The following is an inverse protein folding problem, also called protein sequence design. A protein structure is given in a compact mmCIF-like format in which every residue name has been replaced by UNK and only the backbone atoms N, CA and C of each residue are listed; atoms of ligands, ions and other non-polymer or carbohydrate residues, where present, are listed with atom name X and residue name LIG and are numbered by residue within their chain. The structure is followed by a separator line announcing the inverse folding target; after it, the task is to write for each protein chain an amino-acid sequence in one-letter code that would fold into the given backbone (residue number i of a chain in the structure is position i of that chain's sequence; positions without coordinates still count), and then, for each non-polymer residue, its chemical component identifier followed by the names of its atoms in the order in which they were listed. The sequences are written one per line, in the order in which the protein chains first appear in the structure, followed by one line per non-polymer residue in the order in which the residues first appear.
data_IF_341789019560
#
_entry.id   IF_341789019560
#
_cell.length_a   1.000
_cell.length_b   1.000
_cell.length_c   1.000
_cell.angle_alpha   90.00
_cell.angle_beta   90.00
_cell.angle_gamma   90.00
#
_symmetry.space_group_name_H-M   'P 1'
#
loop_
_entity.id
_entity.type
_entity.pdbx_description
1 polymer ?
#
# COMPACT_ATOMS: atom_id res chain seq x y z
N UNK A 1 14.33 -9.49 15.21
CA UNK A 1 15.31 -9.57 14.75
C UNK A 1 14.86 -10.29 13.20
N UNK A 2 15.74 -10.76 12.04
CA UNK A 2 14.94 -11.44 11.10
C UNK A 2 15.41 -12.98 11.51
N UNK A 3 14.81 -13.59 11.21
CA UNK A 3 15.35 -15.47 12.18
C UNK A 3 16.88 -15.53 10.90
N UNK A 4 17.27 -16.50 11.80
CA UNK A 4 18.96 -16.89 11.29
C UNK A 4 18.99 -18.40 11.75
N UNK A 5 19.58 -18.77 10.94
CA UNK A 5 19.76 -20.49 10.90
C UNK A 5 20.80 -20.75 12.34
N UNK A 6 19.63 -21.84 12.93
CA UNK A 6 20.11 -22.12 14.72
C UNK A 6 18.94 -21.94 15.38
N UNK A 7 18.21 -20.80 14.43
CA UNK A 7 16.93 -20.65 15.70
C UNK A 7 15.99 -21.50 15.94
N UNK A 8 15.58 -21.76 17.11
CA UNK A 8 14.30 -22.44 17.17
C UNK A 8 13.17 -22.03 18.08
N UNK A 9 11.79 -21.44 17.55
CA UNK A 9 10.71 -20.84 17.85
C UNK A 9 9.92 -22.07 18.43
N UNK A 10 9.63 -22.03 19.74
CA UNK A 10 8.52 -22.55 20.44
C UNK A 10 6.88 -22.18 19.70
N UNK A 11 6.76 -23.50 19.66
CA UNK A 11 4.74 -23.56 18.72
C UNK A 11 3.89 -23.73 19.99
N UNK A 12 3.07 -22.44 20.30
CA UNK A 12 1.86 -22.66 21.56
C UNK A 12 1.24 -23.95 21.66
N UNK A 13 0.73 -24.30 22.57
CA UNK A 13 -0.40 -25.30 22.50
C UNK A 13 -1.51 -24.95 21.20
N UNK A 14 -1.68 -25.92 20.24
CA UNK A 14 -2.91 -26.04 19.31
C UNK A 14 -3.78 -26.65 19.97
N UNK A 15 -5.18 -26.31 19.47
CA UNK A 15 -6.48 -27.08 19.65
C UNK A 15 -6.92 -27.32 18.45
N UNK A 16 -6.84 -26.97 17.46
CA UNK A 16 -6.94 -27.63 16.09
C UNK A 16 -6.44 -29.09 16.19
N UNK A 17 -7.30 -30.14 15.50
CA UNK A 17 -6.71 -31.05 14.96
C UNK A 17 -6.01 -31.60 13.69
N UNK A 18 -7.02 -30.67 13.15
CA UNK A 18 -6.07 -30.59 11.14
C UNK A 18 -5.95 -29.29 11.00
N UNK A 19 -5.11 -28.98 10.12
CA UNK A 19 -4.58 -27.96 9.11
C UNK A 19 -6.05 -26.95 8.69
N UNK A 20 -6.11 -25.79 8.66
CA UNK A 20 -6.98 -25.07 8.22
C UNK A 20 -6.44 -24.71 6.75
N UNK A 21 -7.62 -25.17 5.54
CA UNK A 21 -7.43 -25.21 4.21
C UNK A 21 -8.24 -23.57 3.39
N UNK A 22 -7.38 -22.78 3.20
CA UNK A 22 -8.50 -21.73 2.39
C UNK A 22 -8.98 -22.17 1.42
N UNK A 23 -10.21 -22.01 1.58
CA UNK A 23 -10.68 -21.70 0.25
C UNK A 23 -10.40 -21.62 -1.28
N UNK A 24 -10.39 -21.87 -2.59
CA UNK A 24 -9.48 -21.37 -3.71
C UNK A 24 -10.16 -19.74 -4.08
N UNK A 25 -11.21 -19.63 -3.73
CA UNK A 25 -11.66 -18.14 -3.89
C UNK A 25 -10.86 -17.52 -2.59
N UNK A 26 -10.49 -17.69 -1.46
CA UNK A 26 -9.88 -16.50 -0.45
C UNK A 26 -8.73 -17.07 -0.61
N UNK A 27 -7.93 -18.06 -1.32
CA UNK A 27 -6.90 -17.93 -2.17
C UNK A 27 -5.84 -16.99 -3.45
N UNK A 28 -7.36 -16.82 -4.28
CA UNK A 28 -7.73 -16.07 -5.38
C UNK A 28 -7.38 -14.90 -4.90
N UNK A 29 -8.19 -14.22 -3.75
CA UNK A 29 -8.48 -12.87 -3.12
C UNK A 29 -6.84 -12.78 -2.81
N UNK A 30 -6.28 -13.29 -2.13
CA UNK A 30 -5.15 -12.88 -1.55
C UNK A 30 -4.06 -13.01 -2.44
N UNK A 31 -4.21 -13.78 -3.54
CA UNK A 31 -2.73 -13.67 -4.70
C UNK A 31 -3.17 -13.23 -5.53
N UNK A 32 -3.97 -12.32 -6.01
CA UNK A 32 -5.09 -10.82 -6.78
C UNK A 32 -3.50 -10.25 -6.98
N UNK A 33 -2.46 -10.08 -7.98
CA UNK A 33 -1.46 -9.11 -8.19
C UNK A 33 -1.63 -8.06 -9.39
N UNK A 34 -2.79 -8.14 -9.78
CA UNK A 34 -3.11 -7.25 -11.31
C UNK A 34 -4.07 -6.03 -11.08
N UNK A 35 -3.92 -5.09 -11.90
CA UNK A 35 -4.96 -4.41 -12.18
C UNK A 35 -4.79 -3.08 -11.61
N UNK A 36 -5.34 -2.13 -11.50
CA UNK A 36 -4.94 -0.32 -10.93
C UNK A 36 -4.83 -0.84 -9.22
N UNK A 37 -4.14 0.15 -9.14
CA UNK A 37 -4.33 0.07 -7.46
C UNK A 37 -5.19 1.57 -6.78
N UNK A 38 -6.43 1.20 -6.32
CA UNK A 38 -7.42 1.88 -5.97
C UNK A 38 -6.93 2.78 -4.76
N UNK A 39 -6.90 3.92 -4.93
CA UNK A 39 -7.06 4.92 -3.78
C UNK A 39 -7.80 6.21 -3.62
N UNK A 40 -7.67 6.97 -2.21
CA UNK A 40 -8.43 7.63 -2.14
C UNK A 40 -7.41 8.82 -1.74
N UNK A 41 -7.95 10.63 -2.36
CA UNK A 41 -7.49 11.41 -2.19
C UNK A 41 -6.61 11.50 -0.48
N UNK A 42 -5.62 12.14 -0.44
CA UNK A 42 -5.06 12.49 0.89
C UNK A 42 -4.96 14.50 1.39
N UNK A 43 -4.84 14.82 2.15
CA UNK A 43 -5.06 16.05 2.89
C UNK A 43 -4.27 16.86 2.28
N UNK A 44 -2.83 16.39 1.65
CA UNK A 44 -2.24 17.45 0.37
C UNK A 44 -2.49 17.25 -0.95
N UNK A 45 -3.62 16.47 -1.47
CA UNK A 45 -3.62 16.68 -3.27
C UNK A 45 -3.65 17.38 -3.60
N UNK A 46 -4.58 19.26 -3.17
CA UNK A 46 -4.49 20.18 -4.03
C UNK A 46 -3.23 21.20 -3.57
N UNK A 47 -2.33 20.49 -3.26
CA UNK A 47 -0.60 20.67 -3.84
C UNK A 47 0.12 20.27 -4.84
N UNK A 48 -0.24 19.35 -5.60
CA UNK A 48 0.16 18.95 -7.26
C UNK A 48 -0.67 19.57 -8.23
N UNK A 49 0.00 19.82 -8.93
CA UNK A 49 -0.74 20.70 -10.12
C UNK A 49 -1.67 20.12 -10.41
N UNK A 50 -2.37 20.34 -11.62
CA UNK A 50 -2.89 19.46 -12.67
C UNK A 50 -1.87 18.07 -13.27
N UNK A 51 -1.37 18.54 -13.79
CA UNK A 51 -0.10 18.11 -14.36
C UNK A 51 0.77 16.92 -13.76
N UNK A 52 0.88 17.23 -12.68
CA UNK A 52 1.44 15.95 -11.89
C UNK A 52 0.31 15.12 -11.44
N UNK A 53 -1.00 15.80 -10.76
CA UNK A 53 -2.29 14.55 -10.47
C UNK A 53 -2.40 13.99 -12.11
N UNK A 54 -2.32 14.47 -13.19
CA UNK A 54 -2.98 13.53 -14.62
C UNK A 54 -1.35 12.66 -14.48
N UNK A 55 -0.27 12.90 -13.98
CA UNK A 55 0.79 12.21 -14.72
C UNK A 55 0.71 10.61 -13.46
N UNK A 56 -0.01 11.15 -12.34
CA UNK A 56 0.12 10.19 -10.87
C UNK A 56 -1.05 9.22 -11.65
N UNK A 57 -2.11 9.53 -12.37
CA UNK A 57 -3.07 8.30 -12.43
C UNK A 57 -3.18 7.94 -13.74
N UNK A 58 -2.30 8.66 -14.99
CA UNK A 58 -2.26 7.89 -15.93
C UNK A 58 -1.21 7.71 -16.44
N UNK A 59 -0.05 7.69 -15.70
CA UNK A 59 1.56 7.11 -15.98
C UNK A 59 1.44 6.22 -14.93
N UNK A 60 2.16 4.80 -15.68
CA UNK A 60 3.00 3.76 -14.93
C UNK A 60 4.32 4.21 -13.87
N UNK A 61 4.20 3.91 -13.02
CA UNK A 61 5.59 3.99 -12.34
C UNK A 61 5.98 2.40 -12.02
N UNK A 62 7.48 1.85 -11.62
CA UNK A 62 7.98 1.00 -11.42
C UNK A 62 8.29 0.95 -10.24
N UNK A 63 8.21 -0.46 -9.50
CA UNK A 63 8.74 -0.20 -8.14
C UNK A 63 10.32 -0.44 -7.63
N UNK A 64 11.06 0.30 -7.05
CA UNK A 64 12.91 0.03 -7.32
C UNK A 64 13.14 -0.75 -6.58
N UNK A 65 14.18 -1.26 -6.72
CA UNK A 65 15.10 -2.46 -5.50
C UNK A 65 15.78 -1.48 -3.70
N UNK A 66 15.48 -0.16 -4.13
CA UNK A 66 15.36 0.43 -2.74
C UNK A 66 14.50 0.28 -2.21
N UNK A 67 13.19 -0.53 -2.83
CA UNK A 67 12.05 -0.80 -1.53
C UNK A 67 12.22 -1.35 -0.60
N UNK A 68 11.24 -1.66 0.58
CA UNK A 68 11.32 -2.81 1.86
C UNK A 68 10.34 -2.44 2.40
N UNK A 69 10.11 -3.05 3.63
CA UNK A 69 8.73 -2.93 5.08
C UNK A 69 8.44 -1.81 5.31
N UNK A 70 9.84 -0.42 4.98
CA UNK A 70 8.89 0.60 5.55
C UNK A 70 8.62 1.64 3.95
N UNK A 71 8.44 0.78 3.11
CA UNK A 71 8.01 1.48 2.18
C UNK A 71 8.28 1.09 0.38
N UNK A 72 7.54 1.15 -0.35
CA UNK A 72 7.53 1.07 -1.86
C UNK A 72 7.94 2.69 -2.44
N UNK A 73 9.75 2.02 -2.54
CA UNK A 73 10.06 3.28 -3.55
C UNK A 73 10.11 3.47 -5.16
N UNK A 74 8.96 4.33 -5.97
CA UNK A 74 8.69 3.81 -7.40
C UNK A 74 9.19 4.87 -7.34
N UNK A 75 10.03 4.47 -9.40
CA UNK A 75 10.72 5.13 -10.22
C UNK A 75 9.51 5.47 -11.19
N UNK A 76 9.73 6.48 -12.02
CA UNK A 76 8.66 7.17 -13.09
C UNK A 76 9.07 8.55 -13.87
N UNK A 77 7.86 9.18 -13.85
CA UNK A 77 8.29 10.52 -14.31
C UNK A 77 8.10 11.37 -12.82
N UNK A 78 8.78 11.90 -12.82
CA UNK A 78 8.96 12.86 -11.28
C UNK A 78 7.69 13.56 -11.23
N UNK A 79 7.33 14.21 -10.30
CA UNK A 79 5.92 14.74 -9.77
C UNK A 79 6.34 16.30 -8.97
N UNK A 80 6.07 17.40 -10.06
CA UNK A 80 5.70 18.56 -9.61
C UNK A 80 5.00 18.78 -7.87
N UNK A 81 5.68 18.91 -6.76
CA UNK A 81 4.58 19.67 -5.99
C UNK A 81 5.02 21.10 -5.89
N UNK A 82 3.80 22.02 -6.13
CA UNK A 82 3.61 23.43 -6.45
C UNK A 82 3.72 24.17 -5.19
N UNK A 83 3.76 23.37 -4.16
CA UNK A 83 3.88 23.98 -2.79
C UNK A 83 5.70 23.89 -2.35
N UNK A 84 6.12 25.06 -2.04
CA UNK A 84 8.09 24.86 -1.63
C UNK A 84 7.32 25.24 -0.25
N UNK A 85 5.86 25.19 0.73
CA UNK A 85 5.94 25.19 1.71
C UNK A 85 6.34 23.82 2.53
N UNK A 86 6.92 23.91 3.58
CA UNK A 86 7.99 22.82 4.61
C UNK A 86 6.20 22.68 5.03
N UNK A 87 5.65 21.30 4.59
CA UNK A 87 5.00 20.87 5.37
C UNK A 87 5.33 20.44 7.12
N UNK A 88 4.43 21.02 7.76
CA UNK A 88 5.10 21.11 9.43
C UNK A 88 4.82 19.51 9.51
N UNK A 89 5.20 18.42 9.94
CA UNK A 89 5.43 17.22 10.30
C UNK A 89 4.40 16.82 11.15
N UNK A 90 3.32 15.72 10.16
CA UNK A 90 2.47 15.40 10.78
C UNK A 90 2.15 13.73 10.38
N UNK A 91 1.16 13.58 11.10
CA UNK A 91 0.77 11.71 11.26
C UNK A 91 0.57 11.46 9.67
N UNK A 92 1.22 10.47 9.92
CA UNK A 92 1.30 9.21 8.41
C UNK A 92 -0.06 8.11 8.42
N UNK A 93 -0.86 7.96 7.48
CA UNK A 93 -1.27 6.81 7.19
C UNK A 93 -0.36 5.35 6.83
N UNK A 94 -1.51 4.66 7.08
CA UNK A 94 -0.53 3.35 6.61
C UNK A 94 -1.03 3.23 5.13
N UNK A 95 -0.05 3.22 4.05
CA UNK A 95 -0.63 3.46 2.25
C UNK A 95 -0.17 4.65 1.92
N UNK A 96 0.22 5.36 2.92
CA UNK A 96 -0.03 7.02 2.40
C UNK A 96 1.01 7.02 0.99
N UNK A 97 0.74 7.77 0.33
CA UNK A 97 2.11 8.07 -1.08
C UNK A 97 2.64 9.19 -0.77
N UNK A 98 3.56 9.45 -0.65
CA UNK A 98 4.69 10.60 -0.36
C UNK A 98 5.16 10.73 -1.11
N UNK A 99 5.51 12.25 -1.85
CA UNK A 99 6.17 12.30 -2.84
C UNK A 99 7.35 13.53 -2.56
N UNK A 100 8.26 12.70 -2.35
CA UNK A 100 9.53 13.96 -1.47
C UNK A 100 9.96 14.93 -2.99
N UNK A 101 11.09 16.06 -2.57
CA UNK A 101 11.79 16.83 -3.51
C UNK A 101 12.13 16.23 -4.90
N UNK A 102 12.35 15.24 -4.76
CA UNK A 102 12.99 14.56 -6.40
C UNK A 102 11.60 13.97 -7.11
N UNK A 103 10.35 14.17 -6.33
CA UNK A 103 9.49 14.01 -7.30
C UNK A 103 8.80 12.39 -7.37
N UNK A 104 9.50 11.37 -6.68
CA UNK A 104 9.53 10.30 -7.05
C UNK A 104 8.65 9.45 -5.79
N UNK A 105 7.36 9.16 -6.33
CA UNK A 105 6.69 8.94 -5.16
C UNK A 105 7.07 7.42 -4.33
N UNK A 106 6.78 7.18 -2.94
CA UNK A 106 6.90 6.32 -1.73
C UNK A 106 5.15 5.68 -1.48
N UNK A 107 5.11 4.52 -1.54
CA UNK A 107 3.67 4.38 -0.91
C UNK A 107 4.58 3.42 0.37
N UNK A 108 4.22 4.24 1.72
CA UNK A 108 4.61 4.01 2.99
C UNK A 108 4.04 2.56 3.51
N UNK A 109 4.37 1.80 4.20
CA UNK A 109 3.88 0.83 4.71
C UNK A 109 3.96 0.11 5.91
N UNK A 110 4.47 -1.13 6.39
CA UNK A 110 4.15 -1.47 8.04
C UNK A 110 5.03 -0.56 9.09
N UNK A 111 6.05 -0.90 8.63
CA UNK A 111 7.22 -0.45 9.32
C UNK A 111 7.67 1.05 9.01
N UNK A 112 6.73 2.01 8.36
CA UNK A 112 7.01 3.03 8.18
C UNK A 112 7.06 3.79 9.50
N UNK A 113 7.60 5.23 8.92
CA UNK A 113 7.98 5.98 10.55
C UNK A 113 6.24 6.96 10.77
N UNK A 114 6.13 6.70 12.22
CA UNK A 114 4.06 7.56 12.19
C UNK A 114 4.55 9.13 11.95
N UNK A 115 5.37 9.59 11.51
CA UNK A 115 5.20 11.22 11.50
C UNK A 115 5.97 11.43 10.05
N UNK A 116 5.35 12.42 9.23
CA UNK A 116 6.91 12.80 8.53
C UNK A 116 6.40 14.69 7.76
N UNK A 117 7.45 15.23 7.02
CA UNK A 117 6.85 16.36 6.55
C UNK A 117 7.27 16.28 4.78
N UNK A 118 6.85 15.30 4.36
CA UNK A 118 6.37 15.01 2.42
C UNK A 118 4.87 15.06 2.34
N UNK A 119 4.82 15.79 1.38
CA UNK A 119 3.26 15.69 1.01
C UNK A 119 3.31 14.74 0.24
N UNK A 120 1.73 14.28 0.71
CA UNK A 120 0.91 13.42 0.26
C UNK A 120 -0.43 13.34 -1.03
N UNK A 121 -0.16 12.73 -2.08
CA UNK A 121 -0.29 12.80 -3.23
C UNK A 121 -1.75 11.96 -3.12
N UNK A 122 -2.32 10.98 -2.66
CA UNK A 122 -2.94 10.00 -2.38
C UNK A 122 -3.02 8.93 -1.56
N UNK A 123 -3.98 8.20 -0.82
CA UNK A 123 -4.05 7.13 0.02
C UNK A 123 -4.33 5.66 -0.56
N UNK A 124 -3.65 4.67 -0.44
CA UNK A 124 -3.64 3.49 -1.13
C UNK A 124 -5.25 2.91 0.13
N UNK A 125 -6.16 2.35 -0.90
CA UNK A 125 -7.28 1.54 0.24
C UNK A 125 -6.86 0.38 0.86
N UNK A 126 -7.45 0.36 2.31
CA UNK A 126 -6.69 -1.14 3.08
C UNK A 126 -7.20 -2.18 2.42
N UNK A 127 -8.12 -2.29 1.73
CA UNK A 127 -8.36 -3.42 0.54
C UNK A 127 -7.41 -3.67 0.03
N UNK A 128 -6.28 -3.38 -0.75
CA UNK A 128 -5.48 -3.57 -1.28
C UNK A 128 -3.44 -3.28 -0.65
N UNK A 129 -3.72 -3.30 0.34
CA UNK A 129 -2.48 -3.53 1.30
C UNK A 129 -1.28 -5.18 1.13
N UNK A 130 -3.20 -6.22 1.32
CA UNK A 130 -2.36 -7.40 0.88
C UNK A 130 -1.80 -7.48 -0.55
N UNK A 131 -1.88 -6.86 -1.75
CA UNK A 131 -1.21 -6.61 -3.14
C UNK A 131 -0.35 -6.01 -2.59
N UNK A 132 -0.06 -4.71 -1.87
CA UNK A 132 1.02 -3.60 -2.10
C UNK A 132 2.02 -4.61 -1.38
N UNK A 133 1.84 -5.39 -0.44
CA UNK A 133 2.86 -6.04 0.38
C UNK A 133 3.71 -7.43 -0.62
N UNK A 134 3.38 -6.88 -1.42
CA UNK A 134 3.39 -8.81 -2.84
C UNK A 134 4.49 -8.31 -4.01
N UNK A 135 3.85 -6.69 -4.02
CA UNK A 135 5.22 -6.35 -5.04
C UNK A 135 6.47 -6.79 -4.70
N UNK A 136 7.15 -6.42 -6.10
CA UNK A 136 8.66 -6.41 -6.09
C UNK A 136 9.01 -5.45 -6.97
N UNK A 137 10.75 -5.46 -7.20
CA UNK A 137 11.61 -4.59 -7.58
C UNK A 137 10.95 -5.28 -9.22
N UNK A 138 10.84 -4.01 -10.20
CA UNK A 138 10.32 -4.03 -11.36
C UNK A 138 9.07 -4.52 -11.65
N UNK A 139 8.18 -4.51 -10.71
CA UNK A 139 6.53 -4.67 -10.70
C UNK A 139 5.80 -3.41 -11.55
N UNK A 140 5.09 -3.13 -12.19
CA UNK A 140 4.77 -1.90 -13.00
C UNK A 140 3.14 -1.64 -11.68
N UNK A 141 3.39 -0.55 -11.05
CA UNK A 141 2.17 -0.07 -10.42
C UNK A 141 0.88 1.09 -11.70
N UNK A 142 -0.03 0.90 -11.15
CA UNK A 142 -1.15 2.02 -12.06
C UNK A 142 -1.69 2.51 -10.61
N UNK A 143 -2.04 3.81 -10.71
CA UNK A 143 -3.18 4.26 -9.82
C UNK A 143 -4.66 5.09 -10.25
N UNK A 144 -5.36 4.46 -9.01
CA UNK A 144 -6.96 5.23 -9.58
C UNK A 144 -7.32 5.58 -8.93
N UNK A 145 -8.20 6.77 -9.07
CA UNK A 145 -9.15 7.31 -7.47
C UNK A 145 -10.24 6.34 -7.63
N UNK A 146 -10.80 6.52 -6.72
CA UNK A 146 -12.17 5.89 -5.89
C UNK A 146 -12.51 6.70 -4.75
N UNK A 147 -13.87 6.56 -4.61
CA UNK A 147 -14.38 7.35 -3.26
C UNK A 147 -14.01 6.27 -2.11
N UNK A 148 -14.18 7.06 -0.49
CA UNK A 148 -14.36 7.16 0.31
C UNK A 148 -15.42 5.65 0.90
N UNK A 149 -16.46 5.95 0.02
CA UNK A 149 -17.83 4.52 0.18
C UNK A 149 -16.85 3.23 -0.27
N UNK A 150 -16.83 3.15 -1.45
CA UNK A 150 -16.58 2.23 -2.39
C UNK A 150 -15.28 1.64 -1.59
N UNK A 151 -14.21 2.29 -1.11
CA UNK A 151 -12.96 1.94 -0.60
C UNK A 151 -13.51 1.09 0.58
N UNK A 152 -14.47 1.72 1.55
CA UNK A 152 -14.96 1.18 2.63
C UNK A 152 -15.97 -0.62 2.56
N UNK A 153 -16.64 0.04 1.39
CA UNK A 153 -17.29 -1.57 0.52
C UNK A 153 -16.20 -2.69 0.65
N UNK A 154 -15.47 -2.06 -0.51
CA UNK A 154 -14.46 -3.12 -0.71
C UNK A 154 -13.38 -4.23 0.43
N UNK A 155 -13.68 -2.93 1.70
CA UNK A 155 -12.59 -3.70 2.97
C UNK A 155 -13.46 -4.67 3.40
N UNK A 156 -14.99 -3.98 3.29
CA UNK A 156 -16.07 -5.24 4.16
C UNK A 156 -16.07 -6.42 3.64
N UNK A 157 -15.95 -6.33 1.77
CA UNK A 157 -16.70 -7.71 1.22
C UNK A 157 -15.44 -8.31 1.34
N UNK A 158 -13.76 -7.96 1.76
CA UNK A 158 -12.67 -8.05 1.75
C UNK A 158 -12.88 -9.14 3.69
N UNK A 159 -13.25 -8.38 4.34
CA UNK A 159 -12.83 -8.46 5.72
C UNK A 159 -14.19 -9.99 5.74
N UNK A 160 -15.40 -10.13 5.02
CA UNK A 160 -16.55 -10.98 5.37
C UNK A 160 -15.83 -12.12 4.62
N UNK A 161 -14.70 -12.39 3.58
CA UNK A 161 -14.33 -13.45 2.63
C UNK A 161 -13.53 -14.11 3.73
N UNK A 162 -12.58 -13.04 4.38
CA UNK A 162 -11.42 -13.91 5.44
C UNK A 162 -12.08 -14.58 6.57
N UNK A 163 -13.33 -13.37 7.34
CA UNK A 163 -14.15 -14.14 8.34
C UNK A 163 -14.70 -15.51 8.05
N UNK A 164 -15.60 -16.02 7.05
CA UNK A 164 -16.21 -16.94 6.31
C UNK A 164 -15.00 -18.29 6.07
N UNK A 165 -13.48 -17.77 5.55
CA UNK A 165 -12.81 -18.52 5.38
C UNK A 165 -12.13 -18.96 6.63
N UNK A 166 -11.96 -18.26 8.03
CA UNK A 166 -11.69 -18.69 9.20
C UNK A 166 -12.65 -19.33 10.45
N UNK A 167 -13.80 -19.02 10.16
CA UNK A 167 -15.07 -19.50 10.29
C UNK A 167 -15.12 -21.30 10.39
N UNK A 168 -14.64 -22.21 9.28
CA UNK A 168 -14.36 -23.33 9.21
C UNK A 168 -13.14 -24.10 9.83
#
# INVERSE_FOLDING_TARGET
RALQSGDSLPIGKHHAKDARKLSSATAALLRRREGMILVTPSLQSDWFDHEATRQFYEQPFTVTSQSNRSGLRLSGQPLAANRSDELVTEGIPLGAIQVPPDGLPIILFVDQQTTGGYPKIANVIASHFPRIGQLRPGDEVRFKLTSIVEAAERLRNQEDVLREAFAQ
#
